data_IF_006910522173
#
_entry.id   IF_006910522173
#
_cell.length_a   1.000
_cell.length_b   1.000
_cell.length_c   1.000
_cell.angle_alpha   90.00
_cell.angle_beta   90.00
_cell.angle_gamma   90.00
#
_symmetry.space_group_name_H-M   'P 1'
#
loop_
_entity.id
_entity.type
_entity.pdbx_description
1 polymer ?
#
# COMPACT_ATOMS: atom_id res chain seq x y z
N UNK A 1 -16.58 75.60 -2.82
CA UNK A 1 -16.26 74.43 -2.26
C UNK A 1 -17.40 73.11 -2.47
N UNK A 2 -16.84 72.56 -3.42
CA UNK A 2 -17.39 71.24 -4.02
C UNK A 2 -17.29 70.37 -2.99
N UNK A 3 -18.30 69.68 -2.02
CA UNK A 3 -18.38 68.69 -1.59
C UNK A 3 -17.83 67.26 -1.92
N UNK A 4 -16.66 67.08 -1.59
CA UNK A 4 -15.46 65.94 -1.93
C UNK A 4 -16.86 64.63 -1.79
N UNK A 5 -17.43 63.89 -2.74
CA UNK A 5 -18.46 62.53 -2.54
C UNK A 5 -17.26 61.20 -2.29
N UNK A 6 -17.79 60.87 -0.92
CA UNK A 6 -16.14 59.86 -0.65
C UNK A 6 -17.12 58.76 -0.74
N UNK A 7 -16.49 58.58 -2.40
CA UNK A 7 -16.90 57.14 -2.55
C UNK A 7 -15.66 56.19 -2.45
N UNK A 8 -15.93 55.97 -0.97
CA UNK A 8 -14.97 54.74 -0.69
C UNK A 8 -15.95 53.79 0.49
N UNK A 9 -17.45 53.14 0.32
CA UNK A 9 -17.66 51.77 0.98
C UNK A 9 -17.74 50.43 -0.20
N UNK A 10 -17.91 50.44 -1.00
CA UNK A 10 -18.70 49.17 -1.86
C UNK A 10 -17.42 48.25 -2.46
N UNK A 11 -16.28 48.93 -2.79
CA UNK A 11 -14.94 47.66 -2.70
C UNK A 11 -14.79 46.31 -2.47
N UNK A 12 -14.66 46.94 -0.09
CA UNK A 12 -14.19 46.16 0.35
C UNK A 12 -15.37 44.58 0.77
N UNK A 13 -16.65 44.97 0.55
CA UNK A 13 -18.11 44.34 0.67
C UNK A 13 -18.15 43.47 -0.32
N UNK A 14 -17.87 43.10 -1.77
CA UNK A 14 -17.53 42.35 -2.18
C UNK A 14 -16.79 41.34 -2.11
N UNK A 15 -15.78 41.38 -1.36
CA UNK A 15 -14.53 40.22 -1.30
C UNK A 15 -15.22 39.47 0.23
N UNK A 16 -15.58 40.25 1.14
CA UNK A 16 -16.49 39.79 2.41
C UNK A 16 -17.83 38.81 1.87
N UNK A 17 -18.44 39.08 1.25
CA UNK A 17 -19.39 38.14 0.52
C UNK A 17 -19.15 37.04 -0.51
N UNK A 18 -18.07 37.47 -0.89
CA UNK A 18 -17.41 36.26 -1.72
C UNK A 18 -16.65 35.06 -1.15
N UNK A 19 -15.86 35.79 0.12
CA UNK A 19 -15.55 34.74 1.32
C UNK A 19 -17.03 34.35 2.11
N UNK A 20 -18.01 34.81 2.25
CA UNK A 20 -19.16 33.94 3.28
C UNK A 20 -19.88 32.83 2.02
N UNK A 21 -19.87 33.34 0.60
CA UNK A 21 -20.47 32.41 -0.75
C UNK A 21 -19.48 31.19 -0.11
N UNK A 22 -18.11 31.18 -0.42
CA UNK A 22 -17.22 29.97 -0.14
C UNK A 22 -17.09 29.37 0.83
N UNK A 23 -17.22 30.25 1.56
CA UNK A 23 -17.29 29.36 3.11
C UNK A 23 -18.88 28.57 3.32
N UNK A 24 -19.72 29.20 3.18
CA UNK A 24 -20.79 28.05 2.89
C UNK A 24 -21.18 27.19 1.89
N UNK A 25 -20.52 27.23 0.31
CA UNK A 25 -20.14 26.10 -0.56
C UNK A 25 -19.93 25.55 0.12
N UNK A 26 -18.35 25.55 1.03
CA UNK A 26 -17.66 24.37 0.74
C UNK A 26 -18.28 23.32 1.89
N UNK A 27 -19.05 24.02 3.14
CA UNK A 27 -18.80 23.80 3.96
C UNK A 27 -20.67 22.47 3.96
N UNK A 28 -21.08 23.02 2.52
CA UNK A 28 -22.23 22.55 1.96
C UNK A 28 -21.94 20.52 1.27
N UNK A 29 -20.94 21.58 -0.05
CA UNK A 29 -20.82 20.59 -0.81
C UNK A 29 -19.54 20.24 -1.09
N UNK A 30 -18.47 20.82 -0.40
CA UNK A 30 -16.83 20.29 -0.33
C UNK A 30 -16.72 18.81 0.20
N UNK A 31 -16.43 17.60 -0.99
CA UNK A 31 -16.04 16.40 -0.67
C UNK A 31 -15.31 16.35 0.59
N UNK A 32 -15.29 15.54 1.64
CA UNK A 32 -14.53 15.39 3.33
C UNK A 32 -13.53 14.46 2.81
N UNK A 33 -13.02 13.95 1.66
CA UNK A 33 -11.77 13.62 1.21
C UNK A 33 -10.84 14.22 0.68
N UNK A 34 -11.11 15.90 -0.03
CA UNK A 34 -10.54 16.62 -0.30
C UNK A 34 -9.73 17.04 0.99
N UNK A 35 -8.74 16.67 1.53
CA UNK A 35 -8.30 16.76 3.14
C UNK A 35 -7.15 18.19 2.63
N UNK A 36 -6.51 18.60 1.28
CA UNK A 36 -5.37 19.57 0.30
C UNK A 36 -6.65 20.55 0.03
N UNK A 37 -6.94 20.15 -0.62
CA UNK A 37 -7.93 21.19 -1.77
C UNK A 37 -9.13 21.71 -0.35
N UNK A 38 -8.97 22.36 0.45
CA UNK A 38 -9.98 22.34 1.51
C UNK A 38 -10.21 24.35 1.48
N UNK A 39 -11.12 24.68 2.43
CA UNK A 39 -11.12 26.12 2.20
C UNK A 39 -10.18 26.38 3.42
N UNK A 40 -8.93 25.78 3.82
CA UNK A 40 -7.78 26.16 4.56
C UNK A 40 -6.98 26.42 3.31
N UNK A 41 -6.96 25.76 2.30
CA UNK A 41 -5.90 26.14 1.35
C UNK A 41 -6.23 27.40 0.29
N UNK A 42 -7.63 27.54 0.36
CA UNK A 42 -8.34 28.26 -0.28
C UNK A 42 -8.22 29.80 0.00
N UNK A 43 -8.15 29.89 1.45
CA UNK A 43 -7.98 31.24 2.55
C UNK A 43 -6.61 31.48 2.22
N UNK A 44 -5.82 30.37 2.12
CA UNK A 44 -4.21 30.55 1.98
C UNK A 44 -3.61 31.31 1.03
N UNK A 45 -4.04 30.87 -0.18
CA UNK A 45 -4.37 31.22 -1.79
C UNK A 45 -4.69 32.59 -1.84
N UNK A 46 -5.42 33.20 -0.99
CA UNK A 46 -6.07 34.41 -0.73
C UNK A 46 -5.63 35.43 -0.71
N UNK A 47 -4.83 34.78 1.21
CA UNK A 47 -3.87 35.79 1.51
C UNK A 47 -2.65 35.90 1.09
N UNK A 48 -1.75 35.26 -0.11
CA UNK A 48 -0.45 35.28 -0.71
C UNK A 48 -1.00 36.18 -1.94
N UNK A 49 -2.37 35.40 -2.85
CA UNK A 49 -2.48 36.52 -3.80
C UNK A 49 -2.89 37.97 -3.72
N UNK A 50 -3.34 38.30 -2.29
CA UNK A 50 -2.96 39.57 -1.60
C UNK A 50 -2.13 40.48 -1.56
N UNK A 51 -1.02 39.57 -0.87
CA UNK A 51 -0.08 40.08 -0.83
C UNK A 51 0.80 40.34 -1.66
N UNK A 52 0.72 39.22 -2.80
CA UNK A 52 1.85 39.41 -3.47
C UNK A 52 1.08 40.29 -4.68
N UNK A 53 -0.33 40.75 -4.59
CA UNK A 53 -0.60 42.28 -5.52
C UNK A 53 -0.40 43.23 -4.81
N UNK A 54 -0.44 43.58 -3.49
CA UNK A 54 0.28 44.95 -2.62
C UNK A 54 1.48 45.11 -2.60
N UNK A 55 2.65 43.91 -2.98
CA UNK A 55 4.03 44.31 -3.69
C UNK A 55 3.84 44.33 -4.82
N UNK A 56 3.39 44.42 -5.92
CA UNK A 56 3.32 44.92 -7.21
C UNK A 56 2.74 46.35 -7.34
N UNK A 57 1.79 46.69 -6.65
CA UNK A 57 1.41 47.91 -6.48
C UNK A 57 -0.13 47.75 -7.70
N UNK A 58 -0.51 46.98 -7.21
CA UNK A 58 -1.62 46.69 -8.12
C UNK A 58 -2.49 47.81 -7.96
N UNK A 59 -3.46 48.23 -9.55
CA UNK A 59 -4.84 48.91 -9.20
C UNK A 59 -5.39 48.38 -8.13
N UNK A 60 -6.10 49.41 -7.20
CA UNK A 60 -7.93 48.72 -6.39
C UNK A 60 -8.30 47.50 -7.16
N UNK A 61 -8.94 48.14 -8.23
CA UNK A 61 -9.74 47.31 -9.19
C UNK A 61 -9.20 45.71 -9.35
N UNK A 62 -7.67 45.62 -9.70
CA UNK A 62 -7.44 44.75 -10.20
C UNK A 62 -7.29 43.90 -8.73
N UNK A 63 -6.39 44.74 -7.96
CA UNK A 63 -6.49 43.55 -6.56
C UNK A 63 -7.78 42.94 -6.19
N UNK A 64 -8.73 43.71 -6.26
CA UNK A 64 -9.89 42.91 -6.14
C UNK A 64 -10.30 41.61 -6.37
N UNK A 65 -10.26 41.95 -8.49
CA UNK A 65 -10.11 40.82 -9.09
C UNK A 65 -9.53 39.58 -8.86
N UNK A 66 -8.09 39.62 -8.54
CA UNK A 66 -7.59 38.90 -8.07
C UNK A 66 -8.09 38.12 -6.85
N UNK A 67 -8.10 38.70 -6.16
CA UNK A 67 -9.09 38.02 -4.47
C UNK A 67 -9.93 37.19 -4.93
N UNK A 68 -10.89 37.80 -5.81
CA UNK A 68 -12.01 37.35 -5.53
C UNK A 68 -11.86 35.93 -6.73
N UNK A 69 -10.54 36.01 -7.96
CA UNK A 69 -9.93 34.66 -8.77
C UNK A 69 -10.22 33.78 -7.44
N UNK A 70 -8.76 34.23 -6.71
CA UNK A 70 -8.31 33.15 -5.62
C UNK A 70 -9.36 33.01 -4.53
N UNK A 71 -10.59 33.74 -4.10
CA UNK A 71 -11.65 32.83 -3.88
C UNK A 71 -11.98 31.73 -4.50
N UNK A 72 -12.51 31.78 -5.47
CA UNK A 72 -13.46 30.63 -6.27
C UNK A 72 -12.68 30.11 -7.08
N UNK A 73 -11.01 29.94 -7.30
CA UNK A 73 -10.05 28.76 -8.53
C UNK A 73 -9.98 27.36 -8.25
N UNK A 74 -10.72 27.13 -6.72
CA UNK A 74 -10.84 26.07 -5.97
C UNK A 74 -12.35 25.50 -6.48
N UNK A 75 -13.37 26.14 -6.62
CA UNK A 75 -14.93 26.13 -6.39
C UNK A 75 -15.08 25.06 -6.61
N UNK A 76 -14.56 24.63 -8.13
CA UNK A 76 -15.13 23.82 -9.14
C UNK A 76 -14.69 22.37 -8.19
N UNK A 77 -14.24 22.22 -7.45
CA UNK A 77 -13.76 20.91 -6.40
C UNK A 77 -15.38 20.16 -6.06
N UNK A 78 -16.02 21.01 -5.65
CA UNK A 78 -17.22 20.54 -5.42
C UNK A 78 -18.25 19.89 -6.54
N UNK A 79 -17.97 19.49 -7.48
CA UNK A 79 -18.48 19.16 -8.65
C UNK A 79 -17.63 17.84 -9.53
N UNK A 80 -16.15 18.52 -9.38
CA UNK A 80 -15.84 17.56 -10.48
C UNK A 80 -13.88 18.03 -10.01
N UNK A 81 -13.01 16.77 -10.09
CA UNK A 81 -11.61 16.76 -9.99
C UNK A 81 -11.02 17.72 -10.80
N UNK A 82 -10.97 16.58 -11.99
CA UNK A 82 -10.01 17.02 -13.13
C UNK A 82 -11.19 18.14 -14.03
N UNK A 83 -10.25 19.47 -14.16
CA UNK A 83 -10.82 20.61 -15.09
C UNK A 83 -11.59 21.02 -13.71
N UNK A 84 -11.64 20.98 -12.72
CA UNK A 84 -12.46 22.47 -11.90
C UNK A 84 -12.36 23.82 -11.77
N UNK A 85 -11.30 23.82 -12.33
CA UNK A 85 -11.00 25.35 -12.69
C UNK A 85 -11.88 26.13 -13.48
N UNK A 86 -12.31 24.80 -14.37
CA UNK A 86 -13.27 25.28 -15.48
C UNK A 86 -14.81 25.85 -15.07
N UNK A 87 -15.10 24.52 -14.04
CA UNK A 87 -16.18 24.75 -13.39
C UNK A 87 -16.38 25.71 -12.47
N UNK A 88 -15.07 26.46 -11.41
CA UNK A 88 -14.52 27.58 -10.78
C UNK A 88 -15.10 28.68 -11.63
N UNK A 89 -14.47 28.61 -12.52
CA UNK A 89 -15.17 29.86 -13.97
C UNK A 89 -16.54 30.18 -13.35
N UNK A 90 -17.01 28.73 -14.23
CA UNK A 90 -18.58 29.23 -14.09
C UNK A 90 -19.44 29.50 -13.04
N UNK A 91 -19.13 28.85 -11.97
CA UNK A 91 -19.47 29.27 -10.78
C UNK A 91 -19.53 30.58 -10.16
N UNK A 92 -18.12 31.07 -10.49
CA UNK A 92 -17.51 32.76 -10.35
C UNK A 92 -18.41 33.65 -11.25
N UNK A 93 -18.44 33.22 -12.05
CA UNK A 93 -19.30 34.49 -13.08
C UNK A 93 -20.59 33.91 -12.85
N UNK A 94 -21.28 33.14 -12.42
CA UNK A 94 -22.62 33.13 -11.78
C UNK A 94 -23.09 33.86 -10.94
N UNK A 95 -22.32 33.46 -9.85
CA UNK A 95 -22.33 34.39 -8.60
C UNK A 95 -22.42 36.21 -8.63
N UNK A 96 -21.15 36.32 -9.54
CA UNK A 96 -20.30 37.67 -9.49
C UNK A 96 -22.03 38.20 -10.83
N UNK A 97 -22.43 37.62 -11.26
CA UNK A 97 -23.19 38.39 -12.66
C UNK A 97 -24.69 38.72 -11.23
N UNK A 98 -24.65 37.72 -10.16
CA UNK A 98 -25.65 37.94 -9.38
C UNK A 98 -25.30 38.72 -8.19
N UNK A 99 -24.61 39.14 -8.05
CA UNK A 99 -23.86 40.47 -6.93
C UNK A 99 -24.12 41.86 -8.52
N UNK A 100 -24.07 41.97 -9.17
CA UNK A 100 -23.96 43.08 -10.28
C UNK A 100 -22.73 43.40 -10.43
N UNK A 101 -21.88 42.61 -10.87
CA UNK A 101 -20.82 42.81 -11.01
C UNK A 101 -20.00 42.96 -12.75
N UNK A 102 -19.53 44.25 -12.85
CA UNK A 102 -19.19 44.23 -14.35
C UNK A 102 -18.48 43.39 -15.20
N UNK A 103 -19.00 43.12 -16.39
CA UNK A 103 -19.49 41.81 -17.44
C UNK A 103 -17.63 41.98 -17.77
N UNK A 104 -16.96 43.18 -18.45
CA UNK A 104 -15.37 43.00 -18.60
C UNK A 104 -14.48 42.67 -17.48
N UNK A 105 -15.04 42.51 -15.87
CA UNK A 105 -14.30 42.20 -14.89
C UNK A 105 -15.02 40.70 -14.30
N UNK A 106 -15.68 40.29 -14.62
CA UNK A 106 -16.06 39.10 -14.50
C UNK A 106 -15.28 38.11 -15.74
N UNK A 107 -15.26 38.56 -16.59
CA UNK A 107 -14.45 37.86 -17.79
C UNK A 107 -12.73 37.87 -17.64
N UNK A 108 -12.22 38.98 -16.74
CA UNK A 108 -10.92 38.68 -16.25
C UNK A 108 -10.72 38.22 -15.37
N UNK A 109 -11.88 38.18 -13.89
CA UNK A 109 -11.76 36.98 -13.26
C UNK A 109 -11.84 35.40 -13.51
N UNK A 110 -12.23 35.17 -14.85
CA UNK A 110 -12.43 33.83 -15.03
C UNK A 110 -11.34 33.56 -15.91
N UNK A 111 -10.49 34.80 -16.44
CA UNK A 111 -9.43 33.99 -17.45
C UNK A 111 -8.30 34.29 -16.63
N UNK A 112 -8.39 34.91 -14.85
CA UNK A 112 -7.29 34.36 -13.99
C UNK A 112 -7.49 33.37 -13.70
N UNK A 113 -8.82 32.83 -12.73
CA UNK A 113 -9.30 31.58 -12.36
C UNK A 113 -8.26 30.40 -13.50
N UNK A 114 -8.84 30.75 -14.67
CA UNK A 114 -8.11 29.68 -15.96
C UNK A 114 -6.48 29.34 -15.89
N UNK A 115 -6.06 30.33 -15.56
CA UNK A 115 -4.68 30.40 -15.98
C UNK A 115 -3.83 28.93 -14.54
N UNK A 116 -5.12 28.96 -13.45
CA UNK A 116 -4.26 27.85 -12.29
C UNK A 116 -4.32 26.41 -13.03
N UNK A 117 -4.91 26.22 -14.02
CA UNK A 117 -4.61 24.87 -14.93
C UNK A 117 -3.99 24.58 -15.14
N UNK A 118 -3.23 23.17 -14.94
CA UNK A 118 -2.34 22.48 -15.48
C UNK A 118 -1.70 22.56 -16.51
N UNK A 119 -2.54 23.06 -17.78
CA UNK A 119 -2.19 22.79 -18.77
C UNK A 119 -2.27 24.38 -19.52
N UNK A 120 -2.89 25.19 -19.26
CA UNK A 120 -2.69 26.32 -19.66
C UNK A 120 -1.72 27.10 -19.13
N UNK A 121 -1.39 28.73 -20.07
CA UNK A 121 0.06 29.24 -19.61
C UNK A 121 -0.55 30.55 -19.21
N UNK A 122 -0.21 31.21 -17.89
CA UNK A 122 -0.33 32.38 -17.17
C UNK A 122 0.22 33.75 -18.40
N UNK A 123 -0.30 34.37 -18.92
CA UNK A 123 0.51 35.42 -20.04
C UNK A 123 0.45 36.74 -19.12
N UNK A 124 -0.62 37.19 -17.88
CA UNK A 124 -0.65 38.38 -17.85
C UNK A 124 -0.33 38.84 -16.55
N UNK A 125 -0.19 39.49 -15.74
CA UNK A 125 0.85 39.52 -14.55
C UNK A 125 -0.29 39.71 -13.78
N UNK A 126 -1.66 39.40 -14.07
CA UNK A 126 -2.80 38.89 -12.75
C UNK A 126 -2.89 37.55 -12.94
N UNK A 127 -2.65 36.79 -13.94
CA UNK A 127 -2.86 35.61 -14.14
C UNK A 127 -1.50 34.91 -13.35
N UNK A 128 -0.18 35.48 -13.55
CA UNK A 128 1.07 34.92 -13.25
C UNK A 128 1.15 35.02 -11.80
N UNK A 129 0.50 36.18 -10.77
CA UNK A 129 0.44 36.12 -9.34
C UNK A 129 -0.60 35.38 -8.78
N UNK A 130 -1.77 34.82 -9.60
CA UNK A 130 -2.98 33.86 -8.87
C UNK A 130 -1.85 32.39 -8.85
N UNK A 131 -1.07 32.44 -9.85
CA UNK A 131 -0.39 30.57 -10.31
C UNK A 131 0.52 30.84 -8.87
N UNK A 132 1.05 31.74 -8.96
CA UNK A 132 2.19 31.80 -8.01
C UNK A 132 1.47 31.81 -6.82
N UNK A 133 0.50 32.41 -6.16
CA UNK A 133 -0.21 32.18 -4.72
C UNK A 133 -0.71 30.94 -4.48
N UNK A 134 -1.17 30.22 -6.04
CA UNK A 134 -1.51 28.75 -5.50
C UNK A 134 0.09 28.01 -5.12
N UNK A 135 0.58 28.01 -5.79
CA UNK A 135 1.76 27.19 -5.71
C UNK A 135 2.78 28.14 -4.27
N UNK A 136 2.50 28.92 -3.96
CA UNK A 136 2.55 29.45 -2.43
C UNK A 136 3.46 28.32 -1.47
N UNK A 137 2.91 26.87 -1.82
CA UNK A 137 3.37 25.85 -0.84
C UNK A 137 4.63 25.35 -0.92
N UNK A 138 5.32 25.72 -1.98
CA UNK A 138 6.55 25.53 -1.86
C UNK A 138 7.65 26.20 -0.90
N UNK A 139 7.22 27.51 -1.41
CA UNK A 139 8.05 28.56 -0.38
C UNK A 139 7.65 28.68 1.15
N UNK A 140 7.07 27.61 1.50
CA UNK A 140 6.26 27.73 2.75
C UNK A 140 7.05 26.76 4.04
N UNK A 141 7.08 26.95 5.41
CA UNK A 141 7.67 25.50 5.97
C UNK A 141 6.73 24.67 6.45
N UNK A 142 5.64 24.82 5.93
CA UNK A 142 4.21 23.77 5.93
C UNK A 142 4.45 22.32 4.34
N UNK A 143 5.51 23.14 3.68
CA UNK A 143 5.32 22.46 2.36
C UNK A 143 4.96 20.78 2.69
N UNK A 144 5.74 20.03 3.35
CA UNK A 144 5.77 18.66 3.59
C UNK A 144 4.73 18.31 4.41
N UNK A 145 3.74 18.96 5.27
CA UNK A 145 2.63 18.90 6.08
C UNK A 145 1.81 18.60 4.74
N UNK A 146 1.61 19.92 4.03
CA UNK A 146 0.68 19.86 2.96
C UNK A 146 1.10 18.62 1.61
N UNK A 147 2.38 18.27 1.46
CA UNK A 147 2.25 17.41 0.80
C UNK A 147 2.06 15.98 1.08
N UNK A 148 1.88 15.73 2.51
CA UNK A 148 1.37 14.26 3.13
C UNK A 148 -0.39 14.36 2.87
N UNK A 149 -0.80 15.67 3.26
CA UNK A 149 -2.55 16.01 2.87
C UNK A 149 -2.75 15.86 1.21
N UNK A 150 -1.92 15.73 0.23
CA UNK A 150 -1.72 16.12 -0.97
C UNK A 150 -1.68 14.29 -1.39
N UNK A 151 -1.23 13.69 -0.79
CA UNK A 151 -0.55 12.57 -0.71
C UNK A 151 -1.97 11.39 -0.91
N UNK A 152 -2.39 12.11 0.72
CA UNK A 152 -4.10 11.59 1.32
C UNK A 152 -5.30 11.46 0.26
N UNK A 153 -5.17 12.74 -0.30
CA UNK A 153 -6.08 12.97 -0.83
C UNK A 153 -5.97 12.16 -2.77
N UNK A 154 -4.87 12.20 -3.05
CA UNK A 154 -4.37 11.30 -4.03
C UNK A 154 -4.78 9.88 -4.34
N UNK A 155 -4.35 9.84 -2.91
CA UNK A 155 -4.80 8.01 -2.47
C UNK A 155 -6.54 7.77 -2.42
N UNK A 156 -7.38 8.44 -2.00
CA UNK A 156 -8.42 8.36 -1.73
C UNK A 156 -9.12 8.91 -3.08
N UNK A 157 -8.97 9.92 -3.49
CA UNK A 157 -9.57 10.06 -4.66
C UNK A 157 -9.46 9.71 -6.15
N UNK A 158 -8.03 9.57 -6.14
CA UNK A 158 -7.38 9.29 -7.53
C UNK A 158 -7.31 7.32 -7.58
N UNK A 159 -7.06 7.11 -6.56
CA UNK A 159 -6.63 5.70 -6.16
C UNK A 159 -5.08 5.84 -6.25
N UNK A 160 -4.29 6.68 -6.04
CA UNK A 160 -2.86 7.03 -6.59
C UNK A 160 -1.94 6.67 -5.71
N UNK A 161 -1.78 5.30 -4.88
CA UNK A 161 -0.91 5.33 -3.94
C UNK A 161 0.64 5.40 -4.30
N UNK A 162 1.47 5.85 -3.75
CA UNK A 162 2.73 5.91 -3.63
C UNK A 162 3.53 5.34 -2.28
N UNK A 163 4.49 4.70 -2.45
CA UNK A 163 5.82 4.84 -1.35
C UNK A 163 6.02 4.94 -0.69
N UNK A 164 7.23 5.22 -0.17
CA UNK A 164 7.77 6.46 0.58
C UNK A 164 8.89 6.59 -0.06
N UNK A 165 9.59 6.32 -1.20
CA UNK A 165 10.74 7.03 -1.74
C UNK A 165 9.96 7.52 -3.36
N UNK A 166 8.88 6.80 -3.65
CA UNK A 166 8.27 7.76 -5.21
C UNK A 166 7.60 8.88 -4.60
N UNK A 167 7.11 8.72 -3.30
CA UNK A 167 6.74 10.29 -2.37
C UNK A 167 7.59 11.27 -2.71
N UNK A 168 8.80 11.07 -1.84
CA UNK A 168 9.89 11.77 -2.04
C UNK A 168 10.31 11.87 -3.43
N UNK A 169 10.44 11.44 -4.07
CA UNK A 169 10.95 11.39 -5.61
C UNK A 169 10.38 12.30 -6.36
N UNK A 170 8.47 12.55 -6.55
CA UNK A 170 7.40 12.96 -7.07
C UNK A 170 7.66 14.92 -6.35
N UNK A 171 8.08 14.48 -4.64
CA UNK A 171 7.73 15.93 -4.37
C UNK A 171 8.90 16.80 -4.54
N UNK A 172 10.14 15.69 -5.01
CA UNK A 172 11.60 16.88 -5.28
C UNK A 172 10.98 16.88 -6.67
N UNK A 173 10.35 16.27 -7.66
CA UNK A 173 10.69 16.44 -9.16
C UNK A 173 9.53 17.62 -9.40
N UNK A 174 8.39 17.88 -8.28
CA UNK A 174 7.38 18.74 -8.74
C UNK A 174 8.32 20.16 -8.46
N UNK A 175 9.38 20.42 -7.03
CA UNK A 175 9.63 21.32 -6.64
C UNK A 175 10.90 21.94 -7.39
N UNK A 176 11.83 20.83 -8.52
CA UNK A 176 12.76 20.81 -9.40
C UNK A 176 12.12 21.45 -10.98
N UNK A 177 11.11 20.96 -11.34
CA UNK A 177 10.19 21.70 -12.61
C UNK A 177 9.37 22.82 -12.49
N UNK A 178 9.22 23.52 -11.20
CA UNK A 178 7.87 24.52 -11.28
C UNK A 178 8.99 25.48 -10.64
N UNK A 179 8.49 26.93 -11.21
CA UNK A 179 8.98 28.23 -10.86
C UNK A 179 8.40 29.14 -10.66
N UNK A 180 8.51 30.23 -9.97
CA UNK A 180 7.60 31.39 -9.47
C UNK A 180 8.03 32.21 -11.04
N UNK A 181 6.78 32.85 -11.27
CA UNK A 181 6.87 33.42 -12.32
C UNK A 181 6.74 34.79 -12.21
N UNK A 182 6.59 35.41 -11.42
CA UNK A 182 6.25 36.93 -11.08
C UNK A 182 7.84 37.39 -9.92
N UNK A 183 8.34 38.29 -10.31
CA UNK A 183 9.82 38.57 -9.14
C UNK A 183 8.74 39.03 -7.61
N UNK A 184 7.97 39.85 -8.06
CA UNK A 184 7.53 39.42 -6.17
C UNK A 184 7.23 38.07 -5.54
N UNK A 185 6.55 36.87 -6.45
CA UNK A 185 6.92 35.69 -5.61
C UNK A 185 8.11 35.03 -5.31
N UNK A 186 9.31 35.15 -6.38
CA UNK A 186 10.66 34.87 -6.35
C UNK A 186 10.97 35.34 -4.81
N UNK A 187 10.90 37.15 -4.93
CA UNK A 187 11.40 37.18 -3.48
C UNK A 187 11.24 36.94 -2.49
N UNK A 188 9.44 36.61 -2.39
CA UNK A 188 9.18 36.83 -1.34
C UNK A 188 9.13 35.00 -0.89
N UNK A 189 9.52 33.86 -1.49
CA UNK A 189 9.30 32.79 -1.46
C UNK A 189 10.90 31.70 -1.69
N UNK A 190 11.82 32.62 -2.45
CA UNK A 190 13.38 31.92 -2.51
C UNK A 190 13.57 31.11 -1.20
N UNK A 191 13.95 31.72 -0.16
CA UNK A 191 14.77 31.68 0.81
C UNK A 191 14.14 30.47 1.35
N UNK A 192 12.69 30.05 1.67
CA UNK A 192 11.90 28.85 2.02
C UNK A 192 12.40 27.94 0.99
N UNK A 193 11.75 28.32 -0.23
CA UNK A 193 11.70 27.24 -1.58
C UNK A 193 12.58 26.70 -1.78
N UNK A 194 14.77 27.67 -1.76
CA UNK A 194 15.48 26.84 -1.16
C UNK A 194 15.95 25.91 -0.45
N UNK A 195 15.58 26.02 0.75
CA UNK A 195 15.34 24.89 2.09
C UNK A 195 14.59 23.83 1.71
N UNK A 196 13.65 24.38 1.38
CA UNK A 196 12.58 23.09 0.82
C UNK A 196 13.27 22.06 -0.08
N UNK A 197 14.15 22.32 -0.78
CA UNK A 197 14.54 21.07 -2.10
C UNK A 197 15.95 21.06 -1.31
N UNK A 198 16.54 21.42 -0.62
CA UNK A 198 17.46 21.24 0.05
C UNK A 198 17.14 20.02 1.23
N UNK A 199 16.13 20.31 1.86
CA UNK A 199 15.63 18.82 3.07
C UNK A 199 15.03 18.03 2.26
N UNK A 200 13.99 18.14 1.09
CA UNK A 200 13.78 17.22 0.05
C UNK A 200 14.82 16.38 -0.13
N UNK A 201 15.75 16.69 -0.65
CA UNK A 201 17.07 15.67 -0.79
C UNK A 201 17.70 15.02 0.04
N UNK A 202 17.67 15.65 1.15
CA UNK A 202 18.13 15.14 2.63
C UNK A 202 17.08 13.65 2.37
N UNK A 203 15.54 14.05 2.62
CA UNK A 203 14.91 13.15 2.86
C UNK A 203 15.07 12.19 1.81
N UNK A 204 14.59 11.90 1.10
CA UNK A 204 14.76 11.19 -0.04
C UNK A 204 16.25 10.01 -0.36
N UNK A 205 17.29 10.72 0.31
CA UNK A 205 18.48 9.84 0.37
C UNK A 205 18.13 9.18 2.03
N UNK A 206 17.14 9.93 2.89
CA UNK A 206 17.60 8.97 4.13
C UNK A 206 16.09 8.16 3.61
N UNK A 207 15.27 7.89 3.12
CA UNK A 207 13.95 7.24 2.74
C UNK A 207 14.41 5.71 1.97
N UNK A 208 15.31 6.25 0.50
CA UNK A 208 16.28 5.20 0.46
C UNK A 208 17.01 4.15 0.96
N UNK A 209 17.84 4.74 2.04
CA UNK A 209 18.82 3.94 2.72
C UNK A 209 18.17 3.27 3.86
N UNK A 210 17.03 3.93 4.13
CA UNK A 210 15.94 2.83 5.34
C UNK A 210 14.95 1.61 4.38
N UNK A 211 14.90 1.85 3.41
CA UNK A 211 14.08 1.37 2.35
C UNK A 211 15.27 -0.34 2.14
N UNK A 212 16.46 0.00 1.49
CA UNK A 212 17.39 -0.69 1.04
C UNK A 212 17.78 -1.58 2.24
N UNK A 213 17.82 -1.06 3.71
CA UNK A 213 17.94 -1.24 4.44
C UNK A 213 17.32 -2.66 5.10
N UNK A 214 15.81 -1.91 5.16
CA UNK A 214 14.44 -3.00 5.77
C UNK A 214 14.75 -4.27 4.70
N UNK A 215 14.98 -3.86 2.78
CA UNK A 215 15.31 -5.23 2.13
C UNK A 215 16.34 -6.00 2.52
N UNK A 216 17.25 -5.35 2.59
CA UNK A 216 18.16 -6.47 3.17
C UNK A 216 18.12 -7.39 4.40
N UNK A 217 17.65 -6.58 5.58
CA UNK A 217 17.00 -7.10 6.83
C UNK A 217 15.67 -8.36 6.68
N UNK A 218 14.76 -8.23 5.45
CA UNK A 218 13.93 -8.95 4.96
C UNK A 218 14.92 -10.33 4.07
N UNK A 219 15.71 -9.81 3.33
CA UNK A 219 16.12 -11.16 2.42
C UNK A 219 17.11 -12.14 3.57
N UNK A 220 18.08 -11.14 4.44
CA UNK A 220 18.30 -11.87 5.49
C UNK A 220 17.61 -12.91 6.04
N UNK A 221 16.49 -12.96 6.62
CA UNK A 221 15.38 -13.77 7.71
C UNK A 221 14.97 -14.38 6.58
N UNK A 222 14.60 -13.78 5.31
CA UNK A 222 14.37 -15.29 4.46
C UNK A 222 15.58 -16.37 3.92
N UNK A 223 16.63 -15.62 4.13
CA UNK A 223 17.61 -16.92 3.72
C UNK A 223 17.74 -18.02 5.02
N UNK A 224 17.40 -17.26 6.35
CA UNK A 224 17.66 -18.18 7.52
C UNK A 224 16.48 -19.32 7.84
N UNK A 225 15.40 -18.58 7.30
CA UNK A 225 14.08 -19.55 6.62
C UNK A 225 14.15 -20.84 5.88
N UNK A 226 14.48 -20.56 4.81
CA UNK A 226 15.51 -21.80 3.94
C UNK A 226 15.89 -22.96 5.12
N UNK A 227 16.97 -22.48 5.60
CA UNK A 227 17.83 -23.27 6.34
C UNK A 227 17.12 -24.00 7.28
N UNK A 228 15.83 -23.59 8.20
CA UNK A 228 15.57 -24.13 9.46
C UNK A 228 14.78 -24.79 8.79
N UNK A 229 14.02 -24.69 7.49
CA UNK A 229 12.84 -25.95 6.66
C UNK A 229 13.82 -26.62 6.37
N UNK A 230 14.90 -26.80 5.61
CA UNK A 230 15.53 -27.87 5.19
C UNK A 230 16.24 -29.10 6.31
N UNK A 231 16.71 -28.17 7.25
CA UNK A 231 17.37 -28.99 8.51
C UNK A 231 16.12 -29.87 8.76
N UNK A 232 14.88 -29.14 9.04
CA UNK A 232 13.19 -29.68 9.66
C UNK A 232 13.12 -31.25 8.78
N UNK A 233 13.24 -30.90 7.52
CA UNK A 233 12.77 -32.07 6.13
C UNK A 233 14.13 -32.76 6.72
N UNK A 234 15.45 -32.53 6.29
CA UNK A 234 16.19 -33.63 6.92
C UNK A 234 16.19 -34.24 7.96
N UNK A 235 15.70 -33.93 9.20
CA UNK A 235 15.54 -34.82 10.27
C UNK A 235 14.46 -35.74 10.43
N UNK A 236 13.12 -34.72 9.84
CA UNK A 236 12.63 -35.95 9.79
C UNK A 236 12.19 -37.45 9.31
N UNK A 237 12.69 -37.21 8.02
CA UNK A 237 13.47 -37.93 7.21
C UNK A 237 14.12 -39.01 7.55
N UNK A 238 14.90 -38.42 8.24
CA UNK A 238 16.41 -39.21 8.89
C UNK A 238 15.63 -40.06 9.86
N UNK A 239 14.63 -39.69 10.91
CA UNK A 239 13.70 -40.14 11.80
C UNK A 239 13.12 -40.80 11.26
N UNK A 240 12.19 -41.06 10.00
CA UNK A 240 11.67 -41.63 9.56
C UNK A 240 12.12 -42.99 8.81
N UNK A 241 13.30 -42.85 8.40
CA UNK A 241 14.03 -43.85 7.88
C UNK A 241 14.81 -45.03 8.84
N UNK A 242 15.51 -44.47 10.47
CA UNK A 242 15.91 -44.80 11.12
C UNK A 242 14.91 -45.87 12.39
N UNK A 243 13.47 -45.45 12.02
CA UNK A 243 12.26 -45.89 12.77
C UNK A 243 11.88 -46.95 11.86
N UNK A 244 11.89 -47.00 10.53
CA UNK A 244 11.48 -48.08 9.48
C UNK A 244 12.83 -49.60 9.88
N UNK A 245 14.01 -49.18 9.49
CA UNK A 245 14.59 -49.81 9.92
C UNK A 245 15.38 -50.50 11.45
N UNK A 246 14.46 -49.98 12.13
CA UNK A 246 14.30 -50.29 13.27
C UNK A 246 13.32 -51.37 13.45
N UNK A 247 12.45 -51.32 12.98
CA UNK A 247 11.11 -52.17 12.68
C UNK A 247 11.34 -53.39 12.05
N UNK A 248 12.01 -53.16 10.62
CA UNK A 248 12.34 -54.42 9.67
C UNK A 248 13.34 -55.36 10.71
N UNK A 249 14.38 -54.85 11.69
CA UNK A 249 15.18 -55.35 12.30
C UNK A 249 14.21 -56.64 13.79
N UNK A 250 13.16 -55.56 14.26
CA UNK A 250 12.43 -56.27 14.41
C UNK A 250 11.75 -57.31 14.45
N UNK A 251 10.80 -57.19 13.18
CA UNK A 251 10.20 -58.31 12.56
C UNK A 251 11.27 -59.39 11.82
N UNK A 252 12.20 -58.92 11.39
CA UNK A 252 13.35 -60.25 11.17
C UNK A 252 14.05 -61.12 12.61
N UNK A 253 13.90 -60.54 13.64
CA UNK A 253 14.11 -61.10 15.06
C UNK A 253 12.83 -61.68 14.95
N UNK A 254 11.59 -61.35 14.92
CA UNK A 254 10.49 -62.03 15.48
C UNK A 254 10.16 -63.43 14.37
N UNK A 255 10.44 -63.21 12.92
CA UNK A 255 10.42 -64.43 12.07
C UNK A 255 11.45 -65.41 12.12
N UNK A 256 12.57 -64.96 12.84
CA UNK A 256 13.52 -66.17 13.23
C UNK A 256 13.39 -66.77 14.25
N UNK A 257 13.04 -65.86 15.38
CA UNK A 257 12.51 -66.93 16.86
C UNK A 257 11.42 -67.83 16.13
N UNK A 258 10.52 -67.44 15.87
CA UNK A 258 9.13 -67.94 15.62
C UNK A 258 9.53 -69.48 14.76
N UNK A 259 10.23 -68.87 13.83
CA UNK A 259 10.91 -70.10 12.60
C UNK A 259 11.39 -71.19 13.29
N UNK A 260 12.01 -71.02 14.34
CA UNK A 260 12.90 -72.00 15.18
C UNK A 260 11.65 -72.83 16.46
N UNK A 261 10.88 -72.01 17.07
CA UNK A 261 10.01 -72.45 17.30
C UNK A 261 9.00 -73.53 17.05
N UNK A 262 8.75 -73.31 15.52
CA UNK A 262 7.92 -74.02 14.98
C UNK A 262 8.47 -75.14 14.34
N UNK A 263 9.89 -75.16 14.16
CA UNK A 263 10.46 -76.60 13.66
C UNK A 263 10.59 -77.15 14.74
N UNK A 264 11.02 -76.81 15.88
CA UNK A 264 10.70 -77.87 17.23
C UNK A 264 9.54 -78.48 17.36
N UNK A 265 9.03 -77.86 17.48
CA UNK A 265 7.54 -77.82 17.26
C UNK A 265 6.47 -79.06 16.21
N UNK A 266 7.43 -79.08 15.06
CA UNK A 266 7.02 -79.87 14.10
C UNK A 266 7.84 -81.30 14.23
N UNK A 267 8.99 -81.01 14.31
CA UNK A 267 9.73 -82.07 14.89
C UNK A 267 9.61 -82.98 15.86
N UNK A 268 8.82 -82.44 16.58
CA UNK A 268 7.67 -83.38 18.09
C UNK A 268 6.47 -83.48 17.64
N UNK A 269 5.88 -82.88 16.81
CA UNK A 269 4.50 -83.36 16.37
C UNK A 269 4.62 -84.75 15.06
N UNK A 270 6.00 -84.52 14.21
CA UNK A 270 6.03 -85.38 13.25
C UNK A 270 7.19 -86.58 13.83
N UNK A 271 7.31 -86.45 14.70
CA UNK A 271 7.51 -87.90 15.75
C UNK A 271 6.37 -88.90 15.50
N UNK A 272 4.79 -88.69 14.71
CA UNK A 272 3.99 -89.50 14.62
C UNK A 272 4.70 -90.65 13.75
N UNK A 273 5.83 -90.60 12.89
CA UNK A 273 6.19 -91.70 12.67
C UNK A 273 7.34 -92.39 13.30
N UNK A 274 7.67 -92.14 14.76
CA UNK A 274 8.39 -93.12 15.19
C UNK A 274 8.75 -92.61 16.98
N UNK A 275 7.66 -94.37 17.45
CA UNK A 275 8.03 -93.94 19.14
C UNK A 275 7.21 -93.05 20.11
N UNK A 276 6.80 -91.99 19.61
CA UNK A 276 6.44 -90.91 21.05
C UNK A 276 4.82 -90.87 20.76
N UNK A 277 4.15 -91.31 19.17
CA UNK A 277 2.99 -90.14 18.72
C UNK A 277 1.57 -90.92 19.39
N UNK A 278 1.33 -91.83 20.01
CA UNK A 278 0.55 -92.40 20.07
C UNK A 278 -0.54 -91.94 21.64
N UNK A 279 0.60 -91.55 22.60
CA UNK A 279 0.37 -90.46 23.70
C UNK A 279 -0.27 -89.36 23.65
N UNK A 280 0.06 -88.17 22.54
CA UNK A 280 -0.24 -86.72 23.03
C UNK A 280 -1.77 -86.77 22.41
N UNK A 281 -2.42 -87.53 21.54
CA UNK A 281 -3.73 -87.29 20.90
C UNK A 281 -4.28 -87.20 21.83
N UNK A 282 -4.16 -88.45 23.11
CA UNK A 282 -5.23 -88.59 24.32
C UNK A 282 -5.06 -87.84 25.04
N UNK A 283 -4.18 -87.12 25.34
CA UNK A 283 -3.73 -85.97 26.91
C UNK A 283 -4.08 -84.50 26.52
N UNK A 284 -5.43 -84.46 27.09
CA UNK A 284 -5.82 -82.93 26.56
C UNK A 284 -5.25 -81.96 27.77
N UNK A 285 -4.44 -82.46 28.50
CA UNK A 285 -3.46 -81.21 29.61
C UNK A 285 -2.31 -80.91 28.67
N UNK A 286 -1.57 -81.53 27.51
CA UNK A 286 -0.47 -81.40 26.84
C UNK A 286 -0.88 -80.25 25.44
N UNK A 287 -2.13 -80.70 24.96
CA UNK A 287 -2.52 -80.32 23.89
C UNK A 287 -3.22 -78.52 23.62
N UNK A 288 -3.84 -78.02 24.88
CA UNK A 288 -4.02 -77.06 25.57
C UNK A 288 -3.00 -75.99 25.56
N UNK A 289 -1.80 -75.73 26.15
CA UNK A 289 -0.42 -75.14 26.17
C UNK A 289 0.15 -75.01 25.08
N UNK A 290 0.04 -75.93 24.09
CA UNK A 290 0.77 -76.24 22.58
C UNK A 290 0.64 -75.51 21.65
N UNK A 291 -1.26 -76.00 21.62
CA UNK A 291 -2.69 -74.88 21.04
C UNK A 291 -2.09 -73.49 21.02
N UNK A 292 -2.17 -73.50 22.46
CA UNK A 292 -1.65 -71.90 22.48
C UNK A 292 -0.46 -71.07 22.28
N UNK A 293 0.45 -71.96 22.21
CA UNK A 293 1.80 -71.56 21.76
C UNK A 293 1.92 -71.34 20.15
N UNK A 294 1.34 -72.19 19.51
CA UNK A 294 1.42 -72.26 18.09
C UNK A 294 0.23 -71.26 17.41
N UNK A 295 -1.01 -71.19 17.93
CA UNK A 295 -1.46 -70.03 17.75
C UNK A 295 -0.92 -68.64 17.86
N UNK A 296 -0.16 -68.07 19.25
CA UNK A 296 0.61 -66.78 19.40
C UNK A 296 1.81 -66.88 18.46
N UNK A 297 2.73 -67.73 18.19
CA UNK A 297 3.71 -67.88 17.40
C UNK A 297 3.18 -67.52 15.97
N UNK A 298 1.95 -68.12 15.37
CA UNK A 298 1.10 -67.64 14.30
C UNK A 298 0.97 -66.44 14.28
N UNK A 299 0.06 -66.11 14.80
CA UNK A 299 0.04 -64.52 15.32
C UNK A 299 0.93 -63.35 15.36
N UNK A 300 2.36 -63.74 15.37
CA UNK A 300 3.17 -62.96 16.07
C UNK A 300 3.96 -62.77 14.49
N UNK A 301 4.07 -63.81 14.05
CA UNK A 301 4.56 -64.41 12.48
C UNK A 301 3.92 -63.28 11.62
N UNK A 302 2.22 -63.32 11.59
CA UNK A 302 1.98 -62.09 10.72
C UNK A 302 1.80 -61.09 11.09
N UNK A 303 1.79 -60.43 12.46
CA UNK A 303 1.87 -59.08 12.24
C UNK A 303 3.46 -58.74 12.02
N UNK A 304 4.76 -59.45 12.03
CA UNK A 304 6.28 -59.46 11.90
C UNK A 304 5.64 -59.41 10.21
N UNK A 305 5.36 -60.11 9.80
CA UNK A 305 5.41 -60.20 7.78
C UNK A 305 4.74 -58.49 7.43
N UNK A 306 3.76 -58.36 8.17
CA UNK A 306 2.70 -56.98 7.87
C UNK A 306 3.40 -55.47 8.23
N UNK A 307 4.15 -56.13 9.78
CA UNK A 307 5.11 -54.79 9.74
C UNK A 307 6.49 -54.47 9.04
N UNK A 308 6.88 -55.46 8.37
CA UNK A 308 8.43 -55.63 7.40
C UNK A 308 7.32 -55.23 5.64
N UNK A 309 6.37 -55.43 5.71
CA UNK A 309 5.88 -54.99 4.31
C UNK A 309 5.75 -53.39 3.90
N UNK A 310 6.69 -53.38 3.28
CA UNK A 310 6.48 -51.20 2.60
C UNK A 310 5.52 -51.12 2.52
N UNK A 311 4.75 -49.83 2.92
CA UNK A 311 3.49 -49.37 2.09
C UNK A 311 4.41 -48.02 1.10
N UNK A 312 3.99 -49.38 -0.14
CA UNK A 312 3.95 -48.42 -1.46
C UNK A 312 3.01 -47.34 -1.45
N UNK A 313 3.35 -45.70 -0.90
CA UNK A 313 2.67 -44.79 -0.81
C UNK A 313 3.21 -44.31 -2.39
N UNK A 314 2.26 -44.58 -3.18
CA UNK A 314 2.15 -44.06 -4.46
C UNK A 314 2.18 -42.31 -4.51
N UNK A 315 3.27 -41.79 -4.36
CA UNK A 315 3.62 -40.26 -4.13
C UNK A 315 2.99 -39.48 -5.40
N UNK A 316 1.17 -39.63 -5.32
CA UNK A 316 0.70 -38.41 -6.19
C UNK A 316 0.49 -36.97 -6.01
N UNK A 317 2.13 -36.83 -5.90
CA UNK A 317 2.35 -35.02 -5.80
C UNK A 317 3.28 -34.17 -6.41
N UNK A 318 2.35 -33.85 -7.98
CA UNK A 318 2.65 -32.90 -8.77
C UNK A 318 2.35 -33.30 -10.15
N UNK A 319 0.68 -32.73 -9.62
CA UNK A 319 -0.27 -32.26 -10.82
C UNK A 319 -0.40 -31.20 -11.19
N UNK A 320 0.35 -30.12 -10.67
CA UNK A 320 0.15 -28.52 -11.30
C UNK A 320 1.33 -28.05 -11.17
N UNK A 321 1.58 -27.74 -12.22
CA UNK A 321 3.44 -27.05 -12.78
C UNK A 321 2.53 -25.52 -12.80
N UNK A 322 3.40 -25.16 -11.59
CA UNK A 322 3.14 -23.26 -12.11
C UNK A 322 2.94 -22.84 -13.37
N UNK A 323 2.13 -22.41 -13.95
CA UNK A 323 1.87 -21.39 -15.75
C UNK A 323 2.63 -20.07 -15.66
N UNK A 324 3.53 -20.27 -16.25
CA UNK A 324 4.80 -19.20 -16.15
C UNK A 324 3.82 -18.87 -17.21
N UNK A 325 3.47 -16.86 -17.11
CA UNK A 325 3.14 -15.80 -18.04
C UNK A 325 3.83 -16.24 -19.46
N UNK A 326 3.48 -16.07 -20.65
CA UNK A 326 4.29 -16.28 -21.87
C UNK A 326 4.78 -15.10 -22.28
N UNK A 327 5.89 -15.21 -22.34
CA UNK A 327 6.75 -14.11 -23.42
C UNK A 327 6.53 -13.69 -24.33
N UNK A 328 6.14 -12.44 -24.57
CA UNK A 328 6.03 -11.85 -25.52
C UNK A 328 7.11 -11.85 -26.47
N UNK A 329 6.67 -12.41 -27.79
CA UNK A 329 7.60 -12.25 -29.22
C UNK A 329 6.49 -10.70 -29.97
#
# INVERSE_FOLDING_TARGET
>A
METIETLKPAKAEILKKAKAHITALFEEKLPKSLVYHSFKHTATTVKEAKALGEATELSPEDLEALVLAAWFHDAGYTEVYDGHEYRSMELAEQWLREQGYPADRIALVKDIIRATHRNETAKTELQQLLVDADMSSMGKEEFFANGELLRAEWETVLGKSYDSVEWAETQLDFLLSSKYLTDAAKDRYKDQYKENIKDQRKLLKKTEKKQKKREQEEQGNFAEGKRGVETMFRTTYSNHIKLSDMADKKASMMISLNAVIMSVLITYLGAKTTAVGPSFTRNPILTVPMSILLATALGSVVSAILSAQPDVTSFKWLKKSPRWPPTAG
#
